data_IF_907190248242
#
_entry.id   IF_907190248242
#
_cell.length_a   1.000
_cell.length_b   1.000
_cell.length_c   1.000
_cell.angle_alpha   90.00
_cell.angle_beta   90.00
_cell.angle_gamma   90.00
#
_symmetry.space_group_name_H-M   'P 1'
#
loop_
_entity.id
_entity.type
_entity.pdbx_description
1 polymer ?
#
# COMPACT_ATOMS: atom_id res chain seq x y z
N UNK A 1 7.24 2.18 21.74
CA UNK A 1 7.43 1.80 20.55
C UNK A 1 6.24 2.53 19.69
N UNK A 2 7.26 3.41 19.07
CA UNK A 2 6.22 3.96 17.89
C UNK A 2 5.81 3.20 16.64
N UNK A 3 4.69 2.37 16.94
CA UNK A 3 4.03 1.71 15.52
C UNK A 3 4.04 2.39 14.27
N UNK A 4 4.35 2.07 12.86
CA UNK A 4 4.10 3.06 12.01
C UNK A 4 2.88 3.02 11.63
N UNK A 5 2.12 4.62 11.26
CA UNK A 5 0.76 4.48 10.97
C UNK A 5 0.37 3.04 9.91
N UNK A 6 -0.82 3.20 9.78
CA UNK A 6 -1.58 1.89 9.03
C UNK A 6 -1.85 2.79 7.59
N UNK A 7 -1.82 2.16 6.97
CA UNK A 7 -2.02 2.05 5.52
C UNK A 7 -3.31 1.95 5.19
N UNK A 8 -4.23 3.04 4.84
CA UNK A 8 -5.52 3.06 4.00
C UNK A 8 -5.69 1.94 2.89
N UNK A 9 -6.74 1.36 2.84
CA UNK A 9 -7.07 0.55 2.09
C UNK A 9 -8.64 0.44 0.99
N UNK A 10 -8.69 0.22 -0.09
CA UNK A 10 -10.27 -0.19 -0.31
C UNK A 10 -10.65 -1.11 -0.93
N UNK A 11 -11.74 -1.29 -0.13
CA UNK A 11 -11.90 -3.32 0.50
C UNK A 11 -11.86 -3.81 -1.13
N UNK A 12 -11.85 -3.09 -2.33
CA UNK A 12 -11.77 -4.11 -3.76
C UNK A 12 -9.95 -4.03 -3.63
N UNK A 13 -9.36 -2.89 -3.59
CA UNK A 13 -7.77 -3.38 -3.16
C UNK A 13 -7.23 -4.00 -2.48
N UNK A 14 -7.41 -4.20 -1.56
CA UNK A 14 -7.34 -5.18 -0.35
C UNK A 14 -7.40 -6.21 -0.85
N UNK A 15 -8.68 -7.16 -1.53
CA UNK A 15 -8.82 -8.26 -2.53
C UNK A 15 -7.69 -8.75 -3.52
N UNK A 16 -7.50 -7.66 -3.94
CA UNK A 16 -6.97 -7.57 -5.56
C UNK A 16 -5.40 -7.86 -5.22
N UNK A 17 -4.65 -7.03 -4.07
CA UNK A 17 -3.17 -7.05 -4.12
C UNK A 17 -3.23 -8.49 -2.87
N UNK A 18 -4.05 -9.03 -2.17
CA UNK A 18 -3.97 -10.46 -1.50
C UNK A 18 -4.19 -11.52 -2.61
N UNK A 19 -4.99 -11.36 -2.98
CA UNK A 19 -4.99 -12.22 -4.41
C UNK A 19 -3.74 -12.14 -5.25
N UNK A 20 -2.72 -11.28 -5.49
CA UNK A 20 -1.90 -10.83 -6.31
C UNK A 20 -0.59 -11.92 -5.10
N UNK A 21 -0.31 -11.33 -3.98
CA UNK A 21 0.72 -11.77 -3.05
C UNK A 21 0.74 -13.27 -3.18
N UNK A 22 -0.38 -13.88 -3.07
CA UNK A 22 -0.94 -15.03 -2.80
C UNK A 22 -0.02 -16.04 -4.12
N UNK A 23 -0.32 -15.51 -5.31
CA UNK A 23 0.36 -15.57 -6.77
C UNK A 23 0.92 -15.82 -6.84
N UNK A 24 2.20 -14.92 -6.24
CA UNK A 24 3.14 -14.46 -6.70
C UNK A 24 4.38 -15.09 -6.20
N UNK A 25 5.49 -15.17 -6.97
CA UNK A 25 6.55 -16.31 -5.55
C UNK A 25 7.34 -15.44 -4.71
N UNK A 26 7.89 -15.61 -3.90
CA UNK A 26 8.69 -15.13 -2.36
C UNK A 26 9.76 -14.65 -3.15
N UNK A 27 10.87 -14.79 -4.14
CA UNK A 27 11.76 -14.19 -4.95
C UNK A 27 11.46 -13.64 -6.45
N UNK A 28 9.97 -13.22 -6.35
CA UNK A 28 9.33 -12.00 -7.63
C UNK A 28 10.50 -10.84 -7.66
N UNK A 29 10.21 -10.05 -6.17
CA UNK A 29 10.76 -9.23 -5.65
C UNK A 29 11.34 -8.50 -4.55
N UNK A 30 11.44 -7.47 -4.22
CA UNK A 30 12.13 -7.54 -2.72
C UNK A 30 10.88 -6.19 -2.03
N UNK A 31 10.85 -7.10 -1.03
CA UNK A 31 9.68 -6.36 0.11
C UNK A 31 8.07 -7.03 -0.26
N UNK A 32 8.10 -8.31 -0.66
CA UNK A 32 6.75 -9.33 -0.41
C UNK A 32 6.54 -9.67 1.04
N UNK A 33 7.57 -9.58 1.99
CA UNK A 33 7.51 -9.86 3.04
C UNK A 33 6.01 -8.48 3.78
N UNK A 34 7.20 -7.46 3.94
CA UNK A 34 6.74 -5.92 4.38
C UNK A 34 5.67 -5.49 4.02
N UNK A 35 5.33 -5.60 2.41
CA UNK A 35 3.84 -5.33 2.03
C UNK A 35 2.99 -6.07 2.45
N UNK A 36 2.80 -7.48 2.63
CA UNK A 36 2.08 -8.54 3.20
C UNK A 36 1.59 -8.27 4.65
N UNK A 37 2.97 -7.97 5.19
CA UNK A 37 2.78 -7.47 6.71
C UNK A 37 1.82 -5.91 6.53
N UNK A 38 2.15 -4.93 6.06
CA UNK A 38 1.62 -3.64 5.71
C UNK A 38 -0.03 -4.12 5.62
N UNK A 39 -0.10 -4.72 4.27
CA UNK A 39 -1.91 -5.04 4.15
C UNK A 39 -2.30 -5.86 5.55
N UNK A 40 -2.10 -7.09 5.89
CA UNK A 40 -2.48 -7.54 7.13
C UNK A 40 -3.02 -6.84 8.30
N UNK A 41 -2.16 -5.40 8.57
CA UNK A 41 -2.80 -4.71 9.07
C UNK A 41 -3.35 -3.55 8.83
N UNK A 42 -3.22 -3.30 7.83
CA UNK A 42 -4.06 -2.41 6.85
C UNK A 42 -5.59 -1.50 7.92
N UNK A 43 -5.94 -0.39 7.42
CA UNK A 43 -7.15 0.07 7.54
C UNK A 43 -8.24 -0.24 6.21
N UNK A 44 -9.04 -1.08 6.27
CA UNK A 44 -10.00 -1.30 5.32
C UNK A 44 -11.09 -0.52 5.30
N UNK A 45 -11.23 0.32 4.17
CA UNK A 45 -12.37 1.06 4.04
C UNK A 45 -13.37 1.01 2.95
N UNK A 46 -15.14 1.21 2.64
CA UNK A 46 -15.45 1.59 1.04
C UNK A 46 -15.02 2.45 0.33
N UNK A 47 -14.43 1.97 -0.46
CA UNK A 47 -14.39 2.88 -1.87
C UNK A 47 -14.91 4.68 -1.58
N UNK A 48 -15.83 4.76 -0.84
CA UNK A 48 -16.65 5.59 -1.26
C UNK A 48 -16.18 6.74 -0.20
N UNK A 49 -15.40 5.95 0.92
CA UNK A 49 -14.97 6.56 2.60
C UNK A 49 -13.58 7.06 1.84
N UNK A 50 -12.86 6.85 1.39
CA UNK A 50 -11.75 7.03 0.75
C UNK A 50 -11.10 8.24 0.68
N UNK A 51 -10.33 8.78 1.64
CA UNK A 51 -9.89 10.50 1.74
C UNK A 51 -9.21 10.73 -0.17
N UNK A 52 -9.27 11.84 -0.06
CA UNK A 52 -8.80 12.64 -1.57
C UNK A 52 -7.65 12.35 -1.49
N UNK A 53 -6.76 12.77 -0.31
CA UNK A 53 -5.49 12.77 -0.67
C UNK A 53 -4.29 12.00 0.22
N UNK A 54 -5.02 10.20 0.14
CA UNK A 54 -4.16 9.10 0.27
C UNK A 54 -4.25 8.31 -1.45
N UNK A 55 -3.17 7.99 -1.34
CA UNK A 55 -2.46 7.19 -2.66
C UNK A 55 -2.99 5.96 -2.96
N UNK A 56 -4.03 6.05 -3.68
CA UNK A 56 -4.48 4.20 -3.89
C UNK A 56 -3.87 3.83 -5.24
N UNK A 57 -4.80 2.65 -5.53
CA UNK A 57 -4.31 1.85 -6.86
C UNK A 57 -5.16 2.58 -7.87
N UNK A 58 -4.13 2.75 -8.89
CA UNK A 58 -4.71 3.32 -10.20
C UNK A 58 -4.33 4.96 -9.85
N UNK A 59 -4.18 5.63 -8.68
CA UNK A 59 -3.81 7.35 -8.86
C UNK A 59 -2.78 7.50 -9.34
N UNK A 60 -2.71 9.01 -9.77
CA UNK A 60 -1.58 9.54 -10.39
C UNK A 60 -0.79 10.82 -9.16
N UNK A 61 0.22 10.30 -9.09
CA UNK A 61 1.17 10.78 -7.97
C UNK A 61 1.67 12.06 -8.58
N UNK A 62 2.17 13.14 -8.22
CA UNK A 62 3.30 14.21 -8.29
C UNK A 62 4.88 14.18 -7.32
N UNK A 63 5.28 14.20 -7.49
CA UNK A 63 6.77 14.19 -6.44
C UNK A 63 7.43 15.44 -7.02
N UNK A 64 7.70 16.14 -5.92
CA UNK A 64 9.06 17.04 -6.30
C UNK A 64 10.30 16.73 -5.57
N UNK A 65 11.43 16.48 -6.59
CA UNK A 65 12.80 16.01 -5.67
C UNK A 65 12.96 17.09 -4.72
N UNK A 66 13.23 16.95 -3.64
CA UNK A 66 13.73 17.43 -2.46
C UNK A 66 15.30 17.21 -2.42
N UNK A 67 16.33 18.78 -2.78
CA UNK A 67 17.57 18.28 -3.07
C UNK A 67 18.63 17.12 -2.46
N UNK A 68 18.87 16.25 -3.48
CA UNK A 68 20.35 15.70 -2.86
C UNK A 68 21.36 16.41 -2.26
N UNK A 69 21.17 16.15 -1.16
CA UNK A 69 22.62 15.89 -1.07
C UNK A 69 23.62 14.93 -0.99
N UNK A 70 24.58 15.24 -1.77
CA UNK A 70 25.57 14.39 -2.06
C UNK A 70 26.88 14.19 -0.48
#
# INVERSE_FOLDING_TARGET
MNAKPKILLSESDADRLERLLDSTSDSAFPGKAELQAEIDRAEVVASADMPGDVVTMNSTVQFTVLSSKE
#
